data_IF_088847420769
#
_entry.id   IF_088847420769
#
_cell.length_a   1.000
_cell.length_b   1.000
_cell.length_c   1.000
_cell.angle_alpha   90.00
_cell.angle_beta   90.00
_cell.angle_gamma   90.00
#
_symmetry.space_group_name_H-M   'P 1'
#
loop_
_entity.id
_entity.type
_entity.pdbx_description
1 polymer ?
#
# COMPACT_ATOMS: atom_id res chain seq x y z
N UNK A 1 -0.77 -4.87 9.91
CA UNK A 1 -1.30 -6.22 10.63
C UNK A 1 -0.20 -7.04 9.74
N UNK A 2 -0.43 -8.47 9.56
CA UNK A 2 0.64 -9.83 8.81
C UNK A 2 -0.64 -10.42 8.23
N UNK A 3 -0.51 -10.32 7.10
CA UNK A 3 -1.25 -11.46 6.26
C UNK A 3 -0.50 -11.77 4.77
N UNK A 4 -0.38 -13.46 4.64
CA UNK A 4 0.77 -13.88 4.03
C UNK A 4 1.73 -13.36 4.10
N UNK A 5 2.36 -13.41 4.84
CA UNK A 5 4.01 -13.00 5.35
C UNK A 5 4.18 -11.64 4.46
N UNK A 6 2.97 -10.87 3.96
CA UNK A 6 3.29 -9.59 4.02
C UNK A 6 2.91 -8.73 5.09
N UNK A 7 3.35 -7.38 5.22
CA UNK A 7 2.73 -6.22 6.06
C UNK A 7 2.05 -5.74 5.24
N UNK A 8 0.28 -5.44 5.51
CA UNK A 8 -0.29 -4.38 5.56
C UNK A 8 -0.87 -3.23 6.33
N UNK A 9 0.50 -2.01 5.82
CA UNK A 9 0.85 -0.76 6.89
C UNK A 9 -0.30 -0.02 7.18
N UNK A 10 -1.24 -0.02 7.69
CA UNK A 10 -2.01 1.46 8.65
C UNK A 10 -2.89 0.39 8.21
N UNK A 11 -3.26 -0.98 8.03
CA UNK A 11 -4.94 -1.49 8.10
C UNK A 11 -4.80 -2.32 9.23
N UNK A 12 -5.78 -2.11 10.40
CA UNK A 12 -6.03 -2.81 11.47
C UNK A 12 -6.86 -4.11 11.16
N UNK A 13 -7.15 -4.36 10.50
CA UNK A 13 -7.96 -5.45 10.16
C UNK A 13 -8.70 -5.56 8.70
N UNK A 14 -9.02 -7.26 8.63
CA UNK A 14 -9.61 -7.22 6.76
C UNK A 14 -11.34 -7.96 7.56
N UNK A 15 -11.78 -7.23 6.43
CA UNK A 15 -13.28 -8.53 6.32
C UNK A 15 -13.59 -8.46 5.02
N UNK A 16 -14.24 -9.88 5.15
CA UNK A 16 -14.39 -10.60 3.94
C UNK A 16 -15.60 -9.56 3.79
N UNK A 17 -15.44 -9.56 2.05
CA UNK A 17 -16.38 -9.20 1.17
C UNK A 17 -17.28 -10.19 0.28
N UNK A 18 -18.20 -9.50 0.15
CA UNK A 18 -19.46 -10.63 -0.71
C UNK A 18 -18.81 -11.38 -1.44
N UNK A 19 -17.76 -10.97 -2.47
CA UNK A 19 -17.25 -10.94 -3.56
C UNK A 19 -16.06 -11.66 -3.88
N UNK A 20 -15.74 -12.42 -2.25
CA UNK A 20 -14.51 -13.50 -2.26
C UNK A 20 -13.03 -12.77 -2.02
N UNK A 21 -13.35 -11.55 -2.03
CA UNK A 21 -12.29 -10.25 -1.57
C UNK A 21 -12.18 -10.14 -0.27
N UNK A 22 -11.78 -9.02 0.13
CA UNK A 22 -11.52 -8.30 1.95
C UNK A 22 -11.59 -6.70 2.18
N UNK A 23 -12.47 -6.48 2.08
CA UNK A 23 -12.14 -5.06 2.70
C UNK A 23 -10.96 -4.41 3.46
N UNK A 24 -9.78 -3.79 3.48
CA UNK A 24 -9.36 -3.19 3.93
C UNK A 24 -9.65 -2.07 5.34
N UNK A 25 -9.43 -2.79 6.56
CA UNK A 25 -10.30 -1.32 7.52
C UNK A 25 -8.77 -1.03 8.37
N UNK A 26 -9.24 0.18 8.37
CA UNK A 26 -8.34 1.28 9.21
C UNK A 26 -8.06 1.53 10.64
N UNK A 27 -9.46 1.08 10.77
CA UNK A 27 -9.97 0.95 12.65
C UNK A 27 -10.62 -0.52 12.73
N UNK A 28 -10.43 -0.99 13.80
CA UNK A 28 -10.87 -2.04 14.24
C UNK A 28 -12.37 -2.06 14.07
N UNK A 29 -13.01 -3.69 13.43
CA UNK A 29 -14.74 -3.64 13.40
C UNK A 29 -15.09 -2.92 15.27
N UNK A 30 -14.33 -3.71 16.27
CA UNK A 30 -14.76 -2.76 17.38
C UNK A 30 -14.84 -1.64 17.87
N UNK A 31 -14.07 -1.02 16.76
CA UNK A 31 -14.11 0.72 17.04
C UNK A 31 -15.18 0.98 15.89
N UNK A 32 -14.79 0.92 14.67
CA UNK A 32 -16.16 1.33 13.61
C UNK A 32 -17.68 1.15 14.35
N UNK A 33 -18.04 0.18 15.48
CA UNK A 33 -19.32 0.17 15.54
C UNK A 33 -19.86 1.74 16.22
N UNK A 34 -19.01 2.59 17.24
CA UNK A 34 -19.51 4.01 17.41
C UNK A 34 -19.31 4.81 16.83
N UNK A 35 -18.86 4.88 15.52
CA UNK A 35 -18.39 5.59 13.94
C UNK A 35 -20.14 5.92 13.80
N UNK A 36 -20.29 7.41 13.00
CA UNK A 36 -21.14 7.43 12.20
C UNK A 36 -20.98 6.53 10.79
N UNK A 37 -22.30 6.79 10.43
CA UNK A 37 -22.38 6.03 9.17
C UNK A 37 -21.11 6.06 7.98
N UNK A 38 -20.86 7.67 7.77
CA UNK A 38 -20.00 8.30 6.84
C UNK A 38 -18.48 7.71 7.37
N UNK A 39 -18.26 7.67 8.61
CA UNK A 39 -17.14 7.64 9.29
C UNK A 39 -16.85 6.04 8.90
N UNK A 40 -17.62 5.16 9.03
CA UNK A 40 -17.60 4.05 9.10
C UNK A 40 -17.55 3.62 7.34
N UNK A 41 -17.58 4.06 6.53
CA UNK A 41 -17.67 4.15 5.21
C UNK A 41 -16.36 3.98 4.72
N UNK A 42 -15.81 5.50 5.52
CA UNK A 42 -14.36 5.63 5.01
C UNK A 42 -13.23 5.12 5.82
N UNK A 43 -14.10 4.03 6.83
CA UNK A 43 -13.00 3.14 7.19
C UNK A 43 -11.97 2.03 6.67
N UNK A 44 -12.66 1.71 5.27
CA UNK A 44 -12.60 1.07 3.95
C UNK A 44 -11.34 2.19 3.32
N UNK A 45 -11.62 3.45 3.26
CA UNK A 45 -10.36 3.80 2.48
C UNK A 45 -8.77 3.52 2.53
N UNK A 46 -8.40 3.42 1.75
CA UNK A 46 -6.90 3.32 1.60
C UNK A 46 -5.78 4.39 1.51
N UNK A 47 -6.71 5.14 1.80
CA UNK A 47 -5.13 6.46 2.27
C UNK A 47 -4.04 6.17 3.18
N UNK A 48 -2.81 6.36 2.48
CA UNK A 48 -2.13 6.12 3.48
C UNK A 48 -1.73 4.79 3.78
N UNK A 49 -2.23 3.86 3.25
CA UNK A 49 -2.48 2.60 3.47
C UNK A 49 -1.69 1.85 2.85
N UNK A 50 -0.21 0.76 3.21
CA UNK A 50 0.53 0.39 2.05
C UNK A 50 0.60 -1.34 2.14
N UNK A 51 1.03 -2.15 1.38
CA UNK A 51 1.29 -3.18 1.32
C UNK A 51 2.84 -3.46 0.83
N UNK A 52 3.40 -4.09 2.11
CA UNK A 52 5.25 -4.08 2.70
C UNK A 52 5.49 -5.21 2.43
N UNK A 53 6.79 -5.41 1.93
CA UNK A 53 7.64 -6.98 2.06
C UNK A 53 8.98 -7.06 1.18
N UNK A 54 9.68 -8.01 1.59
CA UNK A 54 10.69 -8.18 1.17
C UNK A 54 10.67 -9.65 0.28
N UNK A 55 11.39 -9.38 -0.83
CA UNK A 55 10.95 -10.85 -1.73
C UNK A 55 12.22 -11.48 -1.49
N UNK A 56 11.65 -13.15 -1.76
CA UNK A 56 12.97 -14.15 -1.80
C UNK A 56 12.64 -14.32 -3.31
N UNK A 57 11.58 -14.93 -3.63
CA UNK A 57 11.67 -15.59 -4.82
C UNK A 57 11.59 -14.29 -6.25
N UNK A 58 11.53 -14.81 -7.09
CA UNK A 58 11.97 -13.96 -8.23
C UNK A 58 10.90 -12.67 -8.21
N UNK A 59 9.51 -13.28 -8.52
CA UNK A 59 8.87 -11.84 -7.94
C UNK A 59 7.76 -12.62 -7.12
N UNK A 60 6.65 -11.48 -6.78
CA UNK A 60 5.23 -11.58 -5.83
C UNK A 60 4.05 -10.99 -6.81
N UNK A 61 2.86 -11.42 -6.83
CA UNK A 61 1.54 -11.13 -7.32
C UNK A 61 0.86 -10.54 -6.53
N UNK A 62 0.30 -9.71 -6.50
CA UNK A 62 -0.93 -9.20 -5.64
C UNK A 62 -2.00 -8.86 -6.31
N UNK A 63 -3.39 -9.65 -6.26
CA UNK A 63 -4.64 -9.35 -6.62
C UNK A 63 -5.14 -8.85 -5.85
N UNK A 64 -5.82 -7.63 -6.61
CA UNK A 64 -6.35 -6.57 -6.23
C UNK A 64 -7.73 -6.04 -6.59
N UNK A 65 -8.62 -5.58 -6.10
CA UNK A 65 -9.74 -4.95 -7.17
C UNK A 65 -10.43 -3.47 -6.48
N UNK A 66 -10.95 -2.96 -7.30
CA UNK A 66 -12.10 -2.18 -7.04
C UNK A 66 -13.61 -2.91 -6.37
N UNK A 67 -14.02 -2.01 -5.40
CA UNK A 67 -16.26 -2.66 -5.74
C UNK A 67 -16.57 -2.70 -6.80
N UNK A 68 -17.34 -3.60 -7.40
CA UNK A 68 -18.38 -3.38 -8.68
C UNK A 68 -18.86 -1.88 -8.66
N UNK A 69 -18.24 -1.60 -9.73
CA UNK A 69 -19.24 -0.49 -10.63
C UNK A 69 -18.28 1.04 -9.93
N UNK A 70 -17.56 1.14 -8.85
CA UNK A 70 -16.50 2.43 -8.77
C UNK A 70 -15.46 2.26 -9.71
N UNK A 71 -14.92 3.38 -9.48
CA UNK A 71 -13.95 4.00 -10.07
C UNK A 71 -12.99 3.66 -10.12
N UNK A 72 -11.85 3.50 -11.11
CA UNK A 72 -10.98 2.94 -11.35
C UNK A 72 -9.68 3.71 -10.19
N UNK A 73 -8.97 2.95 -9.30
CA UNK A 73 -8.09 3.60 -8.56
C UNK A 73 -6.66 3.31 -8.83
N UNK A 74 -5.27 3.55 -8.13
CA UNK A 74 -4.31 3.35 -8.54
C UNK A 74 -3.58 2.82 -7.29
N UNK A 75 -2.08 1.98 -7.68
CA UNK A 75 -1.28 1.94 -6.75
C UNK A 75 0.32 2.54 -7.07
N UNK A 76 1.08 2.80 -5.78
CA UNK A 76 2.87 2.89 -6.67
C UNK A 76 2.91 2.29 -5.96
N UNK A 77 4.04 1.19 -6.74
CA UNK A 77 5.27 0.40 -6.35
C UNK A 77 6.42 1.21 -6.39
N UNK A 78 7.30 1.03 -5.19
CA UNK A 78 8.19 1.85 -4.53
C UNK A 78 9.45 0.20 -3.75
N UNK A 79 10.91 0.70 -4.36
CA UNK A 79 11.88 0.16 -3.70
C UNK A 79 12.29 1.16 -2.64
N UNK A 80 12.00 0.83 -1.12
CA UNK A 80 12.28 1.35 -0.49
C UNK A 80 11.43 3.15 -0.69
N UNK A 81 12.02 4.20 -0.77
CA UNK A 81 11.66 5.40 -1.05
C UNK A 81 11.61 5.72 -2.62
N UNK A 82 11.95 4.68 -3.61
CA UNK A 82 12.42 5.30 -4.88
C UNK A 82 11.51 4.51 -5.79
N UNK A 83 10.84 4.94 -6.88
CA UNK A 83 9.89 3.94 -7.70
C UNK A 83 10.33 3.18 -8.66
N UNK A 84 9.86 2.03 -8.54
CA UNK A 84 9.88 0.95 -9.29
C UNK A 84 9.99 1.11 -10.28
N UNK A 85 10.18 1.91 -11.49
CA UNK A 85 10.34 2.24 -12.89
C UNK A 85 9.58 3.26 -13.06
N UNK A 86 10.03 4.03 -14.44
CA UNK A 86 9.50 5.43 -14.60
C UNK A 86 8.06 5.28 -15.05
N UNK A 87 7.93 4.68 -15.76
CA UNK A 87 6.47 4.34 -15.87
C UNK A 87 5.28 3.02 -15.65
N UNK A 88 6.24 2.70 -14.83
CA UNK A 88 5.46 1.27 -14.57
C UNK A 88 5.44 1.15 -12.92
N UNK A 89 6.38 1.90 -12.22
CA UNK A 89 5.61 2.42 -11.05
C UNK A 89 4.12 2.50 -10.21
N UNK A 90 3.49 3.09 -11.30
CA UNK A 90 2.02 3.43 -11.29
C UNK A 90 0.73 2.51 -12.01
N UNK A 91 0.10 1.20 -11.12
CA UNK A 91 -0.47 0.38 -11.57
C UNK A 91 -1.95 1.03 -11.31
N UNK A 92 -2.78 0.68 -12.35
CA UNK A 92 -4.58 1.24 -12.04
C UNK A 92 -5.04 -0.04 -11.87
N UNK A 93 -6.16 -0.15 -10.51
CA UNK A 93 -6.98 -1.05 -10.06
C UNK A 93 -8.60 -1.14 -10.57
N UNK A 94 -8.56 -1.75 -11.34
CA UNK A 94 -9.82 -1.92 -11.81
C UNK A 94 -11.51 -2.09 -10.65
N UNK A 95 -12.60 -2.47 -10.96
CA UNK A 95 -13.56 -3.24 -10.37
C UNK A 95 -13.66 -4.53 -10.65
N UNK A 96 -12.86 -5.28 -11.56
CA UNK A 96 -12.21 -6.70 -11.51
C UNK A 96 -11.07 -6.74 -10.87
N UNK A 97 -10.98 -8.24 -10.79
CA UNK A 97 -9.16 -8.44 -10.57
C UNK A 97 -8.39 -8.30 -11.19
N UNK A 98 -7.86 -7.86 -10.86
CA UNK A 98 -6.12 -6.67 -11.26
C UNK A 98 -4.91 -6.92 -10.88
N UNK A 99 -3.88 -7.75 -11.39
CA UNK A 99 -3.10 -8.38 -10.78
C UNK A 99 -1.69 -7.49 -11.49
N UNK A 100 -1.12 -7.06 -9.83
CA UNK A 100 0.17 -6.12 -9.87
C UNK A 100 1.35 -7.43 -9.57
N UNK A 101 1.92 -7.29 -10.43
CA UNK A 101 3.24 -8.38 -10.90
C UNK A 101 4.86 -7.39 -10.52
N UNK A 102 5.31 -7.72 -9.17
CA UNK A 102 6.61 -7.18 -8.67
C UNK A 102 7.79 -8.10 -8.44
N UNK A 103 8.61 -7.44 -9.55
CA UNK A 103 9.89 -8.15 -9.33
C UNK A 103 10.87 -7.76 -8.59
N UNK A 104 11.98 -8.37 -8.12
CA UNK A 104 13.35 -7.91 -7.65
C UNK A 104 13.94 -6.42 -9.16
N UNK A 105 14.44 -5.31 -8.16
CA UNK A 105 14.51 -4.22 -8.87
C UNK A 105 15.64 -4.89 -9.78
N UNK A 106 16.13 -4.00 -11.26
CA UNK A 106 17.32 -4.60 -11.74
C UNK A 106 18.76 -4.42 -11.37
N UNK A 107 18.75 -2.95 -10.84
CA UNK A 107 20.14 -2.77 -10.41
C UNK A 107 19.83 -2.43 -8.39
N UNK A 108 20.11 -3.78 -7.92
CA UNK A 108 19.95 -3.28 -6.18
C UNK A 108 21.22 -2.48 -5.88
N UNK A 109 22.16 -2.58 -6.20
CA UNK A 109 23.17 -1.70 -5.77
C UNK A 109 23.29 -0.57 -6.32
N UNK A 110 22.66 -0.23 -7.09
CA UNK A 110 22.66 1.52 -7.71
C UNK A 110 21.31 1.68 -6.68
N UNK A 111 20.39 1.02 -6.83
CA UNK A 111 19.31 1.70 -5.34
C UNK A 111 19.64 1.83 -3.96
N UNK A 112 20.53 1.34 -3.30
CA UNK A 112 20.70 0.88 -2.26
C UNK A 112 21.97 1.90 -1.91
N UNK A 113 23.22 2.56 -3.14
CA UNK A 113 24.00 3.82 -2.98
C UNK A 113 23.18 4.81 -3.52
N UNK A 114 21.92 5.03 -4.05
CA UNK A 114 20.99 5.92 -4.03
C UNK A 114 20.54 6.01 -2.39
N UNK A 115 19.41 5.48 -2.03
CA UNK A 115 19.61 5.51 -0.13
C UNK A 115 20.55 5.80 0.59
N UNK A 116 21.41 5.09 0.81
CA UNK A 116 22.58 5.53 1.36
C UNK A 116 22.91 7.26 1.21
N UNK A 117 23.55 7.79 0.16
CA UNK A 117 23.74 8.64 -0.65
C UNK A 117 22.73 9.75 -0.03
N UNK A 118 21.86 9.73 -0.20
CA UNK A 118 20.68 10.90 -0.40
C UNK A 118 19.46 10.33 1.08
N UNK A 119 20.16 9.72 2.16
CA UNK A 119 19.85 9.15 3.68
C UNK A 119 18.50 8.84 3.37
N UNK A 120 17.45 8.09 2.30
CA UNK A 120 16.34 8.10 2.23
C UNK A 120 15.85 7.16 3.55
N UNK A 121 14.61 7.38 3.86
CA UNK A 121 14.08 6.78 5.32
C UNK A 121 13.84 5.24 5.23
N UNK A 122 13.63 4.84 4.09
CA UNK A 122 13.34 3.56 3.97
C UNK A 122 14.40 2.28 3.66
N UNK A 123 15.07 1.35 3.26
CA UNK A 123 15.82 0.45 2.89
C UNK A 123 15.09 -0.02 1.81
N UNK A 124 16.10 0.01 0.24
CA UNK A 124 15.84 -0.31 -1.03
C UNK A 124 15.13 -1.43 -1.35
N UNK A 125 15.74 -2.57 -0.45
CA UNK A 125 15.30 -3.53 -0.49
C UNK A 125 13.65 -4.25 -0.23
N UNK A 126 12.98 -3.09 0.86
CA UNK A 126 12.05 -3.33 0.89
C UNK A 126 11.21 -2.84 -0.08
N UNK A 127 10.40 -3.65 -0.47
CA UNK A 127 8.96 -3.54 -1.33
C UNK A 127 8.11 -2.65 -1.04
N UNK A 128 7.52 -1.64 -1.44
CA UNK A 128 6.22 -0.46 -0.41
C UNK A 128 5.32 -0.66 -1.91
N UNK A 129 4.03 -0.73 -1.58
CA UNK A 129 3.28 -0.91 -2.63
C UNK A 129 2.04 -0.09 -1.83
N UNK A 130 1.78 1.29 -2.00
CA UNK A 130 1.01 2.42 -1.51
C UNK A 130 -0.37 2.84 -2.55
N UNK A 131 -1.18 2.60 -1.53
CA UNK A 131 -2.73 2.82 -1.84
C UNK A 131 -2.69 4.07 -2.23
N UNK A 132 -4.09 4.73 -3.09
CA UNK A 132 -4.79 5.52 -3.15
C UNK A 132 -5.96 5.93 -2.78
N UNK A 133 -6.46 7.07 -1.90
CA UNK A 133 -7.71 7.43 -1.36
C UNK A 133 -9.07 6.40 -1.98
N UNK A 134 -8.82 5.37 -1.66
CA UNK A 134 -9.89 4.41 -2.18
C UNK A 134 -10.25 3.60 -1.70
N UNK A 135 -11.39 2.36 -1.73
CA UNK A 135 -11.81 1.39 -1.28
C UNK A 135 -11.32 0.29 -1.74
N UNK A 136 -9.72 0.28 -1.90
CA UNK A 136 -9.26 -0.67 -2.55
C UNK A 136 -9.67 -2.07 -1.59
N UNK A 137 -9.97 -3.29 -2.37
CA UNK A 137 -10.16 -4.78 -1.99
C UNK A 137 -8.67 -5.52 -1.96
N UNK A 138 -8.30 -6.43 -1.40
CA UNK A 138 -7.67 -7.17 -1.59
C UNK A 138 -8.08 -8.83 -1.34
N UNK A 139 -7.90 -9.75 -2.89
CA UNK A 139 -8.10 -10.81 -2.98
C UNK A 139 -7.04 -11.39 -2.78
N UNK A 140 -6.00 -11.68 -3.20
CA UNK A 140 -4.65 -12.66 -2.49
C UNK A 140 -3.31 -11.99 -2.66
N UNK A 141 -2.59 -12.67 -2.55
CA UNK A 141 -0.81 -11.97 -2.42
C UNK A 141 -0.14 -13.45 -2.78
N UNK A 142 0.29 -13.68 -3.85
CA UNK A 142 1.29 -14.92 -4.17
C UNK A 142 2.54 -14.85 -4.12
N UNK A 143 3.49 -15.66 -3.89
CA UNK A 143 5.03 -15.26 -4.22
C UNK A 143 5.65 -15.82 -2.68
N UNK A 144 7.13 -15.79 -2.69
CA UNK A 144 8.22 -15.95 -1.35
C UNK A 144 8.29 -14.57 -1.27
N UNK A 145 7.63 -14.32 0.64
CA UNK A 145 7.41 -12.68 0.91
C UNK A 145 8.30 -13.60 1.95
N UNK A 146 8.54 -12.05 3.01
CA UNK A 146 8.56 -11.64 3.83
C UNK A 146 8.51 -10.75 4.89
N UNK A 147 7.89 -10.47 6.07
CA UNK A 147 7.43 -8.92 6.38
C UNK A 147 8.89 -8.62 6.63
N UNK A 148 8.31 -6.93 6.45
CA UNK A 148 9.55 -5.63 6.59
C UNK A 148 10.26 -6.00 8.05
N UNK A 149 11.57 -6.04 8.05
CA UNK A 149 12.55 -5.68 9.48
C UNK A 149 12.07 -4.50 10.09
N UNK A 150 12.66 -4.52 10.92
CA UNK A 150 12.44 -3.12 12.26
C UNK A 150 13.43 -2.15 11.60
N UNK A 151 14.76 -2.64 11.01
CA UNK A 151 15.49 -1.65 10.71
C UNK A 151 15.62 -1.45 9.24
N UNK A 152 14.37 -1.58 8.47
CA UNK A 152 13.95 -1.10 6.94
C UNK A 152 13.03 -0.32 6.74
N UNK A 153 12.60 0.28 8.11
CA UNK A 153 11.85 1.48 8.37
C UNK A 153 11.71 2.27 8.88
N UNK A 154 11.53 3.44 9.12
CA UNK A 154 12.16 4.96 10.37
C UNK A 154 11.12 4.13 11.26
N UNK A 155 11.75 4.55 12.69
CA UNK A 155 12.19 4.64 13.97
C UNK A 155 10.65 5.57 13.98
N UNK A 156 10.45 7.05 13.93
CA UNK A 156 9.53 8.06 13.42
C UNK A 156 8.24 7.54 13.03
N UNK A 157 7.52 7.73 13.38
CA UNK A 157 6.09 8.00 12.72
C UNK A 157 5.46 9.07 12.44
N UNK A 158 5.11 9.78 11.77
CA UNK A 158 4.18 10.57 11.11
C UNK A 158 2.85 10.64 11.32
N UNK A 159 1.91 11.32 12.24
CA UNK A 159 0.79 11.12 12.17
C UNK A 159 0.43 12.60 11.42
N UNK A 160 -0.68 12.49 10.11
CA UNK A 160 -1.25 13.17 9.53
C UNK A 160 -2.44 13.46 9.82
N UNK A 161 -3.44 14.40 10.48
CA UNK A 161 -4.70 14.79 10.67
C UNK A 161 -4.84 15.98 10.19
N UNK A 162 -6.45 15.51 9.14
CA UNK A 162 -6.80 16.96 7.75
C UNK A 162 -8.26 15.91 7.61
N UNK A 163 -8.25 16.99 6.25
CA UNK A 163 -9.07 16.60 5.53
C UNK A 163 -8.71 15.85 4.26
N UNK A 164 -9.94 16.00 3.08
CA UNK A 164 -9.55 15.61 2.27
C UNK A 164 -8.21 15.88 1.29
N UNK A 165 -7.65 17.01 1.41
CA UNK A 165 -6.72 16.81 1.05
C UNK A 165 -5.30 16.56 1.34
N UNK A 166 -5.54 16.45 2.83
CA UNK A 166 -4.21 15.50 3.71
C UNK A 166 -4.26 13.97 3.10
N UNK A 167 -5.51 13.41 2.85
CA UNK A 167 -5.76 11.73 2.00
C UNK A 167 -5.49 12.23 0.82
N UNK A 168 -4.93 13.31 0.26
CA UNK A 168 -4.46 12.99 -1.52
C UNK A 168 -5.44 12.87 -2.20
N UNK A 169 -7.08 13.08 -2.14
CA UNK A 169 -7.90 13.43 -3.07
C UNK A 169 -7.88 14.46 -4.08
N UNK A 170 -7.01 14.64 -4.49
CA UNK A 170 -6.67 15.50 -5.78
C UNK A 170 -5.10 15.50 -5.55
N UNK A 171 -4.20 14.36 -5.25
CA UNK A 171 -2.67 14.31 -5.54
C UNK A 171 -2.71 13.47 -6.81
N UNK A 172 -1.78 13.54 -7.67
CA UNK A 172 -1.03 12.78 -8.95
C UNK A 172 -0.96 11.45 -8.53
N UNK A 173 -0.71 11.12 -7.16
CA UNK A 173 -0.73 9.60 -6.52
C UNK A 173 -0.18 9.68 -5.79
N UNK A 174 -0.59 8.64 -4.45
CA UNK A 174 -0.02 8.47 -3.47
C UNK A 174 1.23 9.02 -3.01
N UNK A 175 2.22 8.35 -3.28
CA UNK A 175 3.74 9.20 -2.87
C UNK A 175 4.13 11.13 -2.98
N UNK A 176 3.09 11.43 -3.62
CA UNK A 176 3.03 13.03 -3.90
C UNK A 176 2.33 13.70 -3.26
N UNK A 177 1.40 13.13 -2.40
CA UNK A 177 0.82 13.78 -1.40
C UNK A 177 1.42 14.31 0.38
N UNK A 178 1.17 15.39 -0.05
CA UNK A 178 2.23 16.07 1.00
C UNK A 178 2.63 15.76 2.24
N UNK A 179 1.44 14.77 2.86
CA UNK A 179 1.80 13.77 4.37
C UNK A 179 3.12 12.80 3.99
N UNK A 180 2.85 12.36 2.55
CA UNK A 180 4.40 11.06 2.05
C UNK A 180 5.40 12.12 1.38
N UNK A 181 5.53 13.00 1.42
CA UNK A 181 6.95 13.70 0.99
C UNK A 181 7.69 14.44 2.11
#
# INVERSE_FOLDING_TARGET
MIFKNTELYNISEIEAAQNGSFNMLRVPKSVEKGLSSDAAERNKNCCGAEIRFNLKGDKAKLKLRMPEGSAASRATVLYGSIYSGWEEAVKTIYDRETEIVVSNPYDKEALKRLTEENRLPFDSSLIRIMLEHSNVQLIDIEGDTEPPRKEQTPERKYLAYGSSITHGSIGLNAPNTYPNR
#
